data_IF_017580152164
#
_entry.id   IF_017580152164
#
_cell.length_a   1.000
_cell.length_b   1.000
_cell.length_c   1.000
_cell.angle_alpha   90.00
_cell.angle_beta   90.00
_cell.angle_gamma   90.00
#
_symmetry.space_group_name_H-M   'P 1'
#
loop_
_entity.id
_entity.type
_entity.pdbx_description
1 polymer ?
#
# COMPACT_ATOMS: atom_id res chain seq x y z
N UNK A 1 -21.75 -3.58 17.09
CA UNK A 1 -21.12 -4.96 16.39
C UNK A 1 -20.16 -5.63 17.08
N UNK A 2 -20.04 -6.84 17.24
CA UNK A 2 -19.44 -7.46 18.34
C UNK A 2 -18.06 -7.02 17.65
N UNK A 3 -17.39 -7.53 18.69
CA UNK A 3 -16.01 -7.56 18.56
C UNK A 3 -15.42 -8.75 16.94
N UNK A 4 -14.81 -8.92 15.92
CA UNK A 4 -13.97 -9.56 15.34
C UNK A 4 -12.65 -10.33 16.24
N UNK A 5 -12.86 -11.13 17.59
CA UNK A 5 -12.01 -11.00 18.50
C UNK A 5 -11.56 -12.35 18.23
N UNK A 6 -10.17 -13.05 17.20
CA UNK A 6 -9.77 -13.82 17.15
C UNK A 6 -8.36 -13.82 16.17
N UNK A 7 -7.24 -13.75 16.50
CA UNK A 7 -6.22 -13.72 15.56
C UNK A 7 -5.66 -15.80 15.32
N UNK A 8 -6.29 -15.96 14.66
CA UNK A 8 -5.58 -17.13 13.99
C UNK A 8 -3.92 -17.57 14.62
N UNK A 9 -4.15 -18.72 15.25
CA UNK A 9 -2.59 -19.14 16.18
C UNK A 9 -2.22 -19.44 14.72
N UNK A 10 -0.34 -18.87 14.85
CA UNK A 10 0.54 -18.91 13.72
C UNK A 10 2.15 -18.85 13.95
N UNK A 11 2.53 -20.08 13.65
CA UNK A 11 4.16 -20.17 13.73
C UNK A 11 4.87 -20.12 12.70
N UNK A 12 5.94 -18.91 13.16
CA UNK A 12 6.54 -18.90 12.23
C UNK A 12 8.03 -19.41 12.55
N UNK A 13 8.45 -20.18 11.16
CA UNK A 13 9.68 -20.83 11.02
C UNK A 13 10.70 -20.62 10.05
N UNK A 14 11.96 -20.87 10.71
CA UNK A 14 13.35 -20.63 9.24
C UNK A 14 13.98 -21.81 9.08
N UNK A 15 13.94 -21.64 7.74
CA UNK A 15 14.69 -23.18 7.34
C UNK A 15 16.04 -22.08 6.20
N UNK A 16 16.70 -22.62 6.73
CA UNK A 16 18.99 -22.19 5.81
C UNK A 16 18.15 -20.61 5.34
N UNK A 17 17.81 -20.15 4.02
CA UNK A 17 17.75 -18.74 3.55
C UNK A 17 15.99 -18.37 3.61
N UNK A 18 14.77 -18.98 4.14
CA UNK A 18 13.38 -18.85 4.23
C UNK A 18 12.90 -18.94 5.10
N UNK A 19 12.13 -17.79 5.20
CA UNK A 19 11.33 -17.69 6.24
C UNK A 19 10.00 -18.03 6.21
N UNK A 20 9.24 -18.85 6.78
CA UNK A 20 7.79 -19.43 6.65
C UNK A 20 7.12 -18.98 7.92
N UNK A 21 5.86 -18.90 7.58
CA UNK A 21 4.68 -19.01 8.17
C UNK A 21 3.33 -19.83 8.21
N UNK A 22 3.57 -20.78 9.08
CA UNK A 22 2.57 -21.71 9.49
C UNK A 22 1.50 -21.20 10.25
N UNK A 23 0.24 -21.52 9.31
CA UNK A 23 -1.08 -20.84 9.87
C UNK A 23 -1.89 -22.04 10.19
N UNK A 24 -3.17 -21.97 10.65
CA UNK A 24 -4.29 -22.60 11.22
C UNK A 24 -5.01 -22.84 9.02
N UNK A 25 -5.16 -24.10 8.81
CA UNK A 25 -5.75 -24.50 7.40
C UNK A 25 -7.26 -23.62 7.89
N UNK A 26 -7.60 -22.86 6.58
CA UNK A 26 -9.24 -22.35 6.48
C UNK A 26 -9.81 -23.21 5.93
N UNK A 27 -11.18 -23.84 6.66
CA UNK A 27 -12.00 -24.21 5.51
C UNK A 27 -13.07 -23.14 5.38
N UNK A 28 -12.95 -23.17 4.05
CA UNK A 28 -14.00 -22.04 3.68
C UNK A 28 -13.64 -21.82 2.07
N UNK A 29 -14.57 -20.93 1.55
CA UNK A 29 -14.75 -20.71 0.13
C UNK A 29 -14.30 -19.29 -0.14
N UNK A 30 -13.53 -18.92 -1.01
CA UNK A 30 -13.04 -17.59 -1.62
C UNK A 30 -13.91 -16.51 -1.72
N UNK A 31 -14.06 -15.58 -1.13
CA UNK A 31 -15.08 -14.44 -1.91
C UNK A 31 -15.05 -13.99 -3.12
N UNK A 32 -16.26 -13.67 -3.71
CA UNK A 32 -16.80 -13.21 -4.52
C UNK A 32 -17.06 -11.18 -4.51
N UNK A 33 -17.56 -11.15 -5.73
CA UNK A 33 -17.88 -9.66 -5.36
C UNK A 33 -19.14 -9.61 -4.88
N UNK A 34 -20.27 -10.73 -4.78
CA UNK A 34 -21.46 -10.56 -4.15
C UNK A 34 -21.12 -10.44 -2.73
N UNK A 35 -19.78 -11.03 -1.94
CA UNK A 35 -19.57 -11.18 -0.78
C UNK A 35 -19.21 -9.53 -0.51
N UNK A 36 -18.94 -9.20 -0.89
CA UNK A 36 -17.78 -7.82 -0.92
C UNK A 36 -18.80 -7.09 0.10
N UNK A 37 -19.96 -7.13 0.74
CA UNK A 37 -20.82 -6.69 1.36
C UNK A 37 -20.56 -7.13 3.06
N UNK A 38 -20.11 -8.27 3.39
CA UNK A 38 -19.70 -9.14 4.33
C UNK A 38 -18.35 -8.83 4.86
N UNK A 39 -17.50 -8.37 3.41
CA UNK A 39 -15.56 -8.24 3.91
C UNK A 39 -16.13 -6.26 4.08
N UNK A 40 -16.79 -5.61 3.64
CA UNK A 40 -16.37 -4.48 4.04
C UNK A 40 -16.48 -3.94 5.63
N UNK A 41 -17.29 -4.79 6.55
CA UNK A 41 -16.69 -4.38 7.86
C UNK A 41 -15.20 -4.69 8.50
N UNK A 42 -14.91 -6.37 7.88
CA UNK A 42 -13.39 -6.31 8.01
C UNK A 42 -12.60 -5.36 7.90
N UNK A 43 -13.02 -5.14 6.51
CA UNK A 43 -11.80 -4.04 6.21
C UNK A 43 -11.98 -3.16 6.65
N UNK A 44 -13.07 -1.91 6.89
CA UNK A 44 -13.60 -1.02 7.51
C UNK A 44 -12.81 -0.79 8.99
N UNK A 45 -13.04 -1.87 9.51
CA UNK A 45 -12.28 -2.20 10.80
C UNK A 45 -10.52 -1.89 10.77
N UNK A 46 -9.79 -3.07 9.91
CA UNK A 46 -8.88 -2.89 9.68
C UNK A 46 -8.14 -1.79 9.18
N UNK A 47 -8.70 -0.84 8.78
CA UNK A 47 -8.20 0.70 8.12
C UNK A 47 -8.40 1.95 9.43
N UNK A 48 -8.79 1.50 10.54
CA UNK A 48 -8.89 2.20 11.91
C UNK A 48 -7.82 1.67 12.85
N UNK A 49 -6.85 0.53 12.32
CA UNK A 49 -6.02 0.67 12.98
C UNK A 49 -4.92 1.52 13.10
N UNK A 50 -4.57 1.85 14.02
CA UNK A 50 -3.08 2.88 13.85
C UNK A 50 -2.15 1.98 13.92
N UNK A 51 -0.88 2.63 13.00
CA UNK A 51 0.52 2.56 13.40
C UNK A 51 0.85 2.63 15.01
N UNK A 52 1.85 1.71 15.06
CA UNK A 52 2.51 1.97 16.76
C UNK A 52 3.55 2.64 16.71
N UNK A 53 3.81 3.72 15.65
CA UNK A 53 4.86 4.33 15.68
C UNK A 53 4.57 5.65 14.24
N UNK A 54 4.87 6.90 14.45
CA UNK A 54 4.84 7.68 13.22
C UNK A 54 5.89 7.58 12.25
N UNK A 55 6.54 6.45 12.29
CA UNK A 55 7.60 5.86 11.17
C UNK A 55 6.64 4.34 10.73
N UNK A 56 6.62 4.50 9.21
CA UNK A 56 5.84 3.25 8.83
C UNK A 56 6.96 2.15 9.01
N UNK A 57 5.95 0.82 9.28
CA UNK A 57 6.72 -0.24 9.35
C UNK A 57 7.63 -1.02 8.46
N UNK A 58 8.14 -1.67 8.69
CA UNK A 58 9.22 -2.16 7.26
C UNK A 58 8.48 -2.87 6.41
N UNK A 59 8.18 -2.53 4.65
CA UNK A 59 7.65 -3.32 3.96
C UNK A 59 8.08 -4.71 3.40
N UNK A 60 7.70 -5.14 3.24
CA UNK A 60 8.61 -6.43 3.10
C UNK A 60 8.34 -6.77 1.46
N UNK A 61 9.81 -6.54 1.21
CA UNK A 61 9.82 -7.07 -0.31
C UNK A 61 9.66 -8.01 -1.47
N UNK A 62 9.51 -8.31 -2.77
CA UNK A 62 10.17 -7.14 -3.17
C UNK A 62 9.51 -6.87 -4.76
N UNK A 63 8.43 -6.71 -5.17
CA UNK A 63 8.04 -6.55 -6.81
C UNK A 63 6.93 -5.40 -6.04
N UNK A 64 5.78 -5.41 -5.39
CA UNK A 64 4.74 -4.41 -5.44
C UNK A 64 5.01 -3.31 -4.51
N UNK A 65 5.74 -4.00 -3.50
CA UNK A 65 5.82 -3.11 -2.64
C UNK A 65 7.60 -1.91 -2.66
N UNK A 66 7.86 -1.87 -3.19
CA UNK A 66 9.36 -1.74 -3.44
C UNK A 66 8.26 0.45 -4.13
N UNK A 67 7.20 0.04 -4.87
CA UNK A 67 6.34 1.47 -4.90
C UNK A 67 6.30 2.34 -3.92
N UNK A 68 5.84 1.67 -2.57
CA UNK A 68 5.03 2.10 -2.00
C UNK A 68 6.64 3.04 -0.45
N UNK A 69 6.94 2.10 -0.51
CA UNK A 69 8.64 2.44 0.21
C UNK A 69 9.12 3.64 -0.61
N UNK A 70 8.94 3.67 -1.35
CA UNK A 70 10.10 5.24 -2.64
C UNK A 70 9.23 6.39 -2.75
N UNK A 71 7.35 5.82 -2.69
CA UNK A 71 6.34 6.81 -2.58
C UNK A 71 6.82 7.35 -1.31
N UNK A 72 7.42 6.98 -0.19
CA UNK A 72 6.76 7.31 1.19
C UNK A 72 8.18 8.29 1.01
N UNK A 73 9.39 7.57 1.08
CA UNK A 73 10.79 8.39 0.80
C UNK A 73 11.11 9.70 0.22
N UNK A 74 9.57 9.33 -0.70
CA UNK A 74 10.50 10.63 -1.97
C UNK A 74 9.17 11.84 -1.49
N UNK A 75 8.06 11.62 -0.76
CA UNK A 75 6.90 12.06 -0.71
C UNK A 75 7.23 12.45 0.99
N UNK A 76 8.14 12.26 1.67
CA UNK A 76 8.13 11.99 3.50
C UNK A 76 7.81 14.18 3.78
N UNK A 77 8.01 15.15 2.83
CA UNK A 77 7.77 16.42 2.86
C UNK A 77 6.27 16.76 2.78
N UNK A 78 5.17 16.20 1.69
CA UNK A 78 4.48 15.89 1.74
C UNK A 78 3.00 15.35 2.50
N UNK A 79 3.40 14.27 3.02
CA UNK A 79 2.41 13.94 4.08
C UNK A 79 2.56 13.90 5.15
N UNK A 80 3.76 15.05 5.53
CA UNK A 80 3.18 15.37 6.85
C UNK A 80 1.97 15.84 7.68
N UNK A 81 1.61 17.00 7.04
CA UNK A 81 -0.34 17.48 7.68
C UNK A 81 -1.15 16.04 7.67
N UNK A 82 -0.92 15.13 6.68
CA UNK A 82 -1.59 13.89 6.59
C UNK A 82 -1.60 13.06 7.60
N UNK A 83 -0.34 12.94 7.93
CA UNK A 83 0.24 11.67 9.27
C UNK A 83 0.10 12.52 10.62
N UNK A 84 0.11 13.63 10.24
CA UNK A 84 -0.13 14.53 11.53
C UNK A 84 -1.62 14.29 12.16
N UNK A 85 -2.14 14.69 11.21
CA UNK A 85 -3.95 14.52 11.30
C UNK A 85 -4.66 13.44 11.84
N UNK A 86 -4.53 12.22 11.06
CA UNK A 86 -4.48 11.12 10.70
C UNK A 86 -3.71 9.93 11.13
N UNK A 87 -2.27 9.82 11.38
CA UNK A 87 -1.20 9.09 12.01
C UNK A 87 -1.29 7.74 10.66
N UNK A 88 -0.63 6.99 11.00
CA UNK A 88 -0.28 6.13 9.58
C UNK A 88 -1.81 5.16 10.17
N UNK A 89 -2.12 4.24 9.01
CA UNK A 89 -3.10 3.45 9.20
C UNK A 89 -2.68 2.39 8.32
N UNK A 90 -3.10 0.73 8.97
CA UNK A 90 -2.62 -0.22 8.53
C UNK A 90 -3.43 -0.11 7.29
N UNK A 91 -2.89 -0.04 6.03
CA UNK A 91 -2.70 -0.13 4.24
C UNK A 91 -2.89 -2.05 3.93
N UNK A 92 -4.13 -2.19 3.64
CA UNK A 92 -4.19 -3.67 2.81
C UNK A 92 -4.30 -2.73 1.60
N UNK A 93 -2.58 -3.28 0.93
CA UNK A 93 -2.16 -3.35 -0.39
C UNK A 93 -2.71 -4.11 -1.48
N UNK A 94 -3.58 -4.97 -1.16
CA UNK A 94 -3.72 -5.83 -1.88
C UNK A 94 -5.21 -6.39 -1.61
N UNK A 95 -6.44 -5.54 -1.60
CA UNK A 95 -7.87 -5.99 -1.56
C UNK A 95 -8.57 -7.01 -2.20
N UNK A 96 -7.82 -7.29 -3.01
CA UNK A 96 -8.72 -8.57 -4.56
C UNK A 96 -9.34 -9.32 -3.57
N UNK A 97 -10.69 -10.16 -4.38
CA UNK A 97 -11.28 -11.35 -3.28
C UNK A 97 -10.84 -12.32 -3.17
N UNK A 98 -9.55 -12.53 -4.19
CA UNK A 98 -8.62 -14.34 -3.63
C UNK A 98 -8.05 -14.12 -2.15
N UNK A 99 -7.91 -12.74 -1.35
CA UNK A 99 -7.32 -12.59 -0.48
C UNK A 99 -8.23 -12.71 0.51
N UNK A 100 -9.27 -12.92 0.58
CA UNK A 100 -10.88 -13.07 1.57
C UNK A 100 -11.45 -14.23 1.25
N UNK A 101 -11.40 -15.31 2.84
CA UNK A 101 -12.00 -16.74 2.54
C UNK A 101 -13.41 -16.20 3.59
N UNK A 102 -14.55 -16.94 3.26
CA UNK A 102 -15.71 -16.97 3.94
C UNK A 102 -15.74 -18.42 4.20
N UNK A 103 -15.83 -19.05 5.72
CA UNK A 103 -16.24 -19.79 6.55
C UNK A 103 -17.60 -20.45 6.06
N UNK A 104 -17.79 -21.58 6.37
CA UNK A 104 -19.50 -22.18 6.67
C UNK A 104 -20.42 -21.59 7.48
N UNK A 105 -20.13 -20.68 8.50
CA UNK A 105 -20.40 -19.97 9.40
C UNK A 105 -20.72 -18.19 9.07
N UNK A 106 -19.96 -18.08 7.21
CA UNK A 106 -19.94 -16.56 6.80
C UNK A 106 -18.80 -15.89 7.46
N UNK A 107 -18.08 -16.26 8.92
CA UNK A 107 -17.14 -15.44 8.85
C UNK A 107 -16.08 -14.90 7.52
N UNK A 108 -15.30 -14.00 7.76
CA UNK A 108 -14.32 -13.26 7.02
C UNK A 108 -13.19 -13.39 7.91
N UNK A 109 -12.35 -14.27 6.48
CA UNK A 109 -10.81 -14.13 7.31
C UNK A 109 -9.88 -13.90 6.20
N UNK A 110 -9.32 -12.55 6.62
CA UNK A 110 -8.40 -11.83 5.29
C UNK A 110 -7.02 -12.41 5.40
N UNK A 111 -6.84 -12.75 4.04
CA UNK A 111 -5.31 -13.42 4.07
C UNK A 111 -4.14 -12.76 3.00
N UNK A 112 -3.29 -13.34 2.90
CA UNK A 112 -1.90 -12.84 2.23
C UNK A 112 -2.06 -11.13 2.84
N UNK A 113 -1.82 -10.84 3.54
CA UNK A 113 -1.17 -9.36 4.48
C UNK A 113 0.63 -9.09 4.23
N UNK A 114 1.10 -9.74 3.07
CA UNK A 114 2.61 -9.72 2.83
C UNK A 114 2.96 -8.53 2.60
N UNK A 115 1.72 -7.82 1.82
CA UNK A 115 2.31 -6.10 1.60
C UNK A 115 1.66 -5.38 2.66
N UNK A 116 1.29 -5.69 3.60
CA UNK A 116 0.76 -4.49 4.62
C UNK A 116 1.79 -3.99 5.45
N UNK A 117 1.24 -2.76 5.44
CA UNK A 117 2.67 -1.51 6.36
C UNK A 117 1.40 -0.45 6.56
N UNK A 118 1.89 -0.01 7.54
CA UNK A 118 1.70 1.57 8.24
C UNK A 118 1.84 2.69 7.36
N UNK A 119 0.53 2.83 6.49
CA UNK A 119 0.56 3.98 5.70
C UNK A 119 -0.15 5.44 5.83
N UNK A 120 0.14 6.69 5.16
CA UNK A 120 -0.66 7.46 5.15
C UNK A 120 -1.96 7.43 4.47
N UNK A 121 -2.65 8.03 4.69
CA UNK A 121 -4.41 7.39 4.36
C UNK A 121 -4.61 7.53 2.38
N UNK A 122 -3.66 8.51 2.49
CA UNK A 122 -3.55 8.84 0.71
C UNK A 122 -3.50 7.08 0.35
N UNK A 123 -2.47 6.54 0.45
CA UNK A 123 -2.28 5.14 0.05
C UNK A 123 -3.26 4.04 -0.05
N UNK A 124 -4.25 4.51 1.06
CA UNK A 124 -5.27 3.25 1.35
C UNK A 124 -6.26 3.64 0.07
N UNK A 125 -6.23 5.66 -0.17
CA UNK A 125 -6.98 5.70 -1.19
C UNK A 125 -6.54 5.25 -2.91
N UNK A 126 -5.20 5.02 -3.05
CA UNK A 126 -4.78 4.78 -3.76
C UNK A 126 -4.89 3.07 -3.61
N UNK A 127 -5.10 2.64 -2.81
CA UNK A 127 -5.28 0.91 -2.71
C UNK A 127 -6.52 0.85 -3.08
N UNK A 128 -7.46 1.58 -3.01
CA UNK A 128 -9.05 1.06 -3.02
C UNK A 128 -8.88 1.68 -4.91
N UNK A 129 -8.29 2.44 -5.72
CA UNK A 129 -8.29 2.73 -6.55
C UNK A 129 -7.79 1.81 -7.44
N UNK A 130 -7.50 0.23 -6.71
CA UNK A 130 -6.99 -0.74 -7.85
C UNK A 130 -8.35 -1.28 -9.09
N UNK A 131 -8.26 -1.32 -9.77
CA UNK A 131 -9.01 -1.70 -11.24
C UNK A 131 -10.07 -3.27 -10.67
N UNK A 132 -9.33 -3.75 -10.17
CA UNK A 132 -9.70 -5.16 -9.61
C UNK A 132 -12.00 -4.81 -9.07
N UNK A 133 -12.70 -5.53 -9.81
CA UNK A 133 -13.72 -5.50 -9.29
C UNK A 133 -14.69 -5.42 -8.10
N UNK A 134 -13.95 -6.44 -7.29
CA UNK A 134 -14.27 -6.70 -5.93
C UNK A 134 -13.67 -5.27 -4.78
N UNK A 135 -12.81 -4.73 -5.57
CA UNK A 135 -12.01 -3.74 -4.57
C UNK A 135 -12.69 -2.60 -5.11
N UNK A 136 -13.46 -2.00 -6.45
CA UNK A 136 -14.55 -1.20 -6.54
C UNK A 136 -15.61 -0.95 -5.90
N UNK A 137 -16.61 -2.26 -5.62
CA UNK A 137 -17.49 -2.65 -5.07
C UNK A 137 -17.02 -2.30 -3.04
N UNK A 138 -16.17 -2.46 -2.86
CA UNK A 138 -15.50 -2.52 -1.54
C UNK A 138 -15.21 -0.78 -0.75
N UNK A 139 -14.53 -0.37 -2.20
CA UNK A 139 -14.35 1.36 -2.23
C UNK A 139 -15.92 2.28 -1.92
N UNK A 140 -17.17 1.79 -2.19
CA UNK A 140 -18.21 2.11 -2.20
C UNK A 140 -19.08 1.91 -0.96
N UNK A 141 -18.34 0.83 -0.30
CA UNK A 141 -19.11 0.13 1.27
C UNK A 141 -18.45 0.62 2.23
N UNK A 142 -17.04 1.02 2.25
CA UNK A 142 -15.44 1.59 3.07
C UNK A 142 -15.94 3.18 3.27
N UNK A 143 -16.44 3.49 4.55
CA UNK A 143 -16.31 4.98 4.84
C UNK A 143 -14.84 5.28 5.26
N UNK A 144 -13.70 6.25 4.99
CA UNK A 144 -12.65 6.51 5.16
C UNK A 144 -12.20 8.10 4.70
N UNK A 145 -11.24 8.51 5.69
CA UNK A 145 -10.67 9.59 5.49
C UNK A 145 -10.51 10.11 4.36
N UNK A 146 -11.29 11.47 3.83
CA UNK A 146 -10.58 12.02 1.90
C UNK A 146 -8.92 12.31 2.49
N UNK A 147 -7.94 11.80 1.67
CA UNK A 147 -6.93 12.78 1.41
C UNK A 147 -6.92 13.64 0.12
N UNK A 148 -6.63 14.68 0.94
CA UNK A 148 -6.49 16.02 -0.34
C UNK A 148 -4.90 15.42 -0.96
N UNK A 149 -4.27 14.60 -0.93
CA UNK A 149 -3.04 14.25 -1.44
C UNK A 149 -2.82 12.68 -2.50
N UNK A 150 -4.12 12.70 -2.59
CA UNK A 150 -4.56 10.86 -3.54
C UNK A 150 -4.00 11.07 -4.89
N UNK A 151 -4.26 12.55 -5.73
CA UNK A 151 -3.63 12.65 -6.94
C UNK A 151 -2.42 12.78 -6.63
N UNK A 152 -1.58 13.58 -5.95
CA UNK A 152 -0.45 13.57 -6.11
C UNK A 152 0.25 11.73 -5.69
N UNK A 153 -0.38 10.97 -5.20
CA UNK A 153 -0.14 9.55 -4.55
C UNK A 153 -0.27 8.45 -6.14
N UNK A 154 -1.70 9.03 -6.66
CA UNK A 154 -2.05 8.25 -7.90
C UNK A 154 -0.76 8.51 -9.19
N UNK A 155 -0.66 9.90 -9.17
CA UNK A 155 0.78 10.36 -10.43
C UNK A 155 1.72 10.01 -9.86
N UNK A 156 2.31 9.86 -8.83
CA UNK A 156 3.83 8.74 -8.36
C UNK A 156 3.42 7.44 -8.49
N UNK A 157 2.00 6.97 -8.67
CA UNK A 157 2.11 5.51 -8.37
C UNK A 157 2.48 5.01 -9.87
N UNK A 158 2.69 5.59 -10.84
CA UNK A 158 2.59 5.13 -12.65
C UNK A 158 3.70 5.28 -12.88
N UNK A 159 4.66 6.17 -12.27
CA UNK A 159 6.31 5.91 -12.42
C UNK A 159 7.12 6.88 -11.40
N UNK A 160 7.59 6.21 -10.77
CA UNK A 160 8.61 6.76 -9.74
C UNK A 160 9.93 6.81 -10.15
N UNK A 161 10.06 8.06 -11.31
CA UNK A 161 11.39 8.92 -11.20
C UNK A 161 11.71 9.29 -9.80
N UNK A 162 12.73 9.17 -9.65
CA UNK A 162 13.65 9.69 -8.96
C UNK A 162 13.99 11.43 -8.94
N UNK A 163 12.99 12.17 -8.40
CA UNK A 163 13.63 13.70 -8.35
C UNK A 163 14.29 14.00 -7.03
N UNK A 164 15.69 14.56 -7.20
CA UNK A 164 16.30 14.67 -6.32
C UNK A 164 17.46 13.08 -5.64
N UNK A 165 18.56 13.58 -4.88
CA UNK A 165 19.68 12.41 -4.40
C UNK A 165 19.11 12.18 -3.35
N UNK A 166 18.29 10.48 -3.50
CA UNK A 166 17.60 9.88 -2.36
C UNK A 166 18.91 9.07 -1.66
N UNK A 167 19.23 9.98 -1.05
CA UNK A 167 20.49 9.94 -0.07
C UNK A 167 20.56 9.31 1.26
N UNK A 168 18.99 9.48 1.55
CA UNK A 168 18.65 9.23 3.13
C UNK A 168 18.59 7.25 3.42
N UNK A 169 19.06 7.05 2.62
CA UNK A 169 18.89 5.51 2.44
C UNK A 169 20.12 4.71 2.29
N UNK A 170 20.98 5.42 1.65
CA UNK A 170 22.19 4.42 0.96
C UNK A 170 23.02 4.72 1.87
N UNK A 171 24.12 3.79 1.92
CA UNK A 171 26.03 4.00 2.64
C UNK A 171 26.16 5.17 2.07
N UNK A 172 27.39 5.65 2.36
CA UNK A 172 27.82 7.16 2.10
C UNK A 172 28.78 6.61 0.63
N UNK A 173 29.54 5.42 0.33
CA UNK A 173 29.77 5.22 -0.71
C UNK A 173 29.29 4.85 -2.00
N UNK A 174 27.91 4.53 -1.60
CA UNK A 174 26.77 4.62 -2.89
C UNK A 174 26.07 5.71 -3.28
N UNK A 175 26.15 6.49 -2.75
CA UNK A 175 25.61 8.25 -2.89
C UNK A 175 25.90 8.89 -4.17
N UNK A 176 27.21 8.24 -4.36
CA UNK A 176 28.16 9.44 -5.46
C UNK A 176 28.03 8.46 -6.91
N UNK A 177 27.47 6.91 -6.68
CA UNK A 177 27.17 5.93 -7.79
C UNK A 177 25.80 6.62 -8.36
N UNK A 178 25.13 6.92 -7.11
CA UNK A 178 23.85 6.63 -7.42
C UNK A 178 23.09 8.28 -8.19
N UNK A 179 24.09 9.23 -8.03
CA UNK A 179 23.36 10.45 -8.57
C UNK A 179 23.83 10.54 -10.09
N UNK A 180 25.16 9.89 -9.99
CA UNK A 180 25.33 9.70 -11.83
C UNK A 180 24.45 8.96 -12.55
N UNK A 181 23.79 8.25 -11.79
CA UNK A 181 22.84 7.49 -12.84
C UNK A 181 21.38 7.64 -12.90
N UNK A 182 21.24 8.68 -12.06
CA UNK A 182 19.91 9.35 -11.84
C UNK A 182 20.08 10.16 -13.28
N UNK A 183 20.94 11.33 -12.87
CA UNK A 183 21.09 11.98 -13.86
C UNK A 183 21.11 11.59 -14.83
N UNK A 184 21.69 10.37 -15.39
CA UNK A 184 21.19 10.18 -16.99
C UNK A 184 20.12 9.36 -17.17
N UNK A 185 19.38 8.71 -16.37
CA UNK A 185 17.86 8.42 -16.71
C UNK A 185 16.94 9.97 -16.50
N UNK A 186 17.23 10.72 -16.10
CA UNK A 186 16.23 12.16 -16.38
C UNK A 186 16.51 12.68 -17.56
N UNK A 187 17.31 12.87 -17.83
CA UNK A 187 18.22 13.45 -19.37
C UNK A 187 17.49 12.46 -20.50
N UNK A 188 17.21 11.26 -20.06
CA UNK A 188 16.72 10.21 -21.09
C UNK A 188 15.13 10.50 -21.01
N UNK A 189 14.59 10.72 -19.61
CA UNK A 189 13.35 10.78 -19.44
C UNK A 189 12.58 11.89 -19.99
N UNK A 190 13.43 13.12 -20.40
CA UNK A 190 13.05 14.30 -20.65
C UNK A 190 12.74 14.38 -21.90
N UNK A 191 13.77 13.57 -22.52
CA UNK A 191 13.86 13.34 -24.38
C UNK A 191 13.02 12.76 -24.88
N UNK A 192 12.15 11.92 -23.80
CA UNK A 192 10.32 11.07 -24.69
C UNK A 192 9.63 11.67 -24.63
N UNK A 193 9.06 11.68 -25.90
CA UNK A 193 8.11 12.63 -26.41
C UNK A 193 6.56 12.51 -25.63
N UNK A 194 6.58 11.29 -25.14
CA UNK A 194 5.44 11.00 -24.00
C UNK A 194 5.60 11.81 -22.97
N UNK A 195 6.00 12.30 -22.37
CA UNK A 195 6.50 13.29 -20.79
C UNK A 195 6.56 14.93 -21.23
N UNK A 196 6.29 14.98 -22.48
CA UNK A 196 5.80 16.36 -22.72
C UNK A 196 4.71 17.10 -21.68
N UNK A 197 4.96 18.24 -21.06
CA UNK A 197 4.07 18.79 -20.20
C UNK A 197 3.48 19.52 -21.18
N UNK A 198 2.40 19.18 -21.68
CA UNK A 198 1.31 20.30 -22.52
C UNK A 198 1.67 21.58 -21.57
N UNK A 199 2.06 22.55 -21.90
CA UNK A 199 1.68 24.06 -21.12
C UNK A 199 0.34 24.48 -22.08
N UNK A 200 -0.59 24.49 -20.31
CA UNK A 200 -1.81 25.06 -20.22
C UNK A 200 -1.89 26.37 -20.69
N UNK A 201 -1.92 26.87 -21.97
CA UNK A 201 -2.46 28.29 -22.28
C UNK A 201 -3.09 28.85 -21.65
N UNK A 202 -2.78 29.86 -20.82
CA UNK A 202 -3.70 31.02 -19.26
C UNK A 202 -4.53 31.41 -20.76
N UNK A 203 -5.84 31.35 -19.63
CA UNK A 203 -6.95 31.94 -20.03
C UNK A 203 -7.45 32.74 -18.68
#
# INVERSE_FOLDING_TARGET
MPPLSGSLPSTALKSKRMGYIVMEFIEGVVCSTADARLVAPAVQFLITIKGPTAQPGPIATPSSSTANQRLWSTNRGRSVPEVEKYGLRLCLSDMNQTNFVKDRENKIVALDFGATCFLPVSFFELALHNHDPFTHVLRQLIVHPTSTQSDASSVASGCLVPYDTNNLGLPREMRAKTAARARRRLTTALRDPRFRLEANPAS
#
